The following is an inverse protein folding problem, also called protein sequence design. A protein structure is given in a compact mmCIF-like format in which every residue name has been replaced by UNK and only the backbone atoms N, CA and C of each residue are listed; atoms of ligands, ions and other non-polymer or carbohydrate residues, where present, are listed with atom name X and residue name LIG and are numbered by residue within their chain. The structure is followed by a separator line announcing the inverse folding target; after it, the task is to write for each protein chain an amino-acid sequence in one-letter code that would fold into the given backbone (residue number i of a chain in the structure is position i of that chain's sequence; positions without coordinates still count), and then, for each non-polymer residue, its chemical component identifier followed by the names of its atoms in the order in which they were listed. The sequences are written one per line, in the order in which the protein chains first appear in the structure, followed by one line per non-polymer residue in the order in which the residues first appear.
data_IF_990659320816
#
_entry.id   IF_990659320816
#
_cell.length_a   1.000
_cell.length_b   1.000
_cell.length_c   1.000
_cell.angle_alpha   90.00
_cell.angle_beta   90.00
_cell.angle_gamma   90.00
#
_symmetry.space_group_name_H-M   'P 1'
#
loop_
_entity.id
_entity.type
_entity.pdbx_description
1 polymer ?
#
# COMPACT_ATOMS: atom_id res chain seq x y z
N UNK A 1 56.21 47.05 -25.91
CA UNK A 1 55.82 46.53 -25.19
C UNK A 1 54.27 46.26 -24.01
N UNK A 2 54.40 44.78 -23.87
CA UNK A 2 52.48 44.65 -23.49
C UNK A 2 51.84 44.24 -24.68
N UNK A 3 51.89 42.43 -24.85
CA UNK A 3 50.76 41.79 -25.33
C UNK A 3 51.06 40.63 -25.00
N UNK A 4 51.54 40.16 -23.96
CA UNK A 4 51.51 38.47 -23.19
C UNK A 4 50.70 38.24 -22.34
N UNK A 5 50.16 39.31 -21.79
CA UNK A 5 49.50 38.43 -20.26
C UNK A 5 48.01 38.65 -20.57
N UNK A 6 47.64 38.17 -21.19
CA UNK A 6 46.05 37.76 -21.58
C UNK A 6 45.74 36.49 -21.82
N UNK A 7 46.79 35.73 -22.51
CA UNK A 7 46.24 34.19 -22.89
C UNK A 7 46.72 33.30 -21.58
N UNK A 8 47.70 33.55 -20.71
CA UNK A 8 47.83 32.97 -19.27
C UNK A 8 47.10 32.52 -18.39
N UNK A 9 45.48 33.80 -18.79
CA UNK A 9 45.12 33.36 -17.44
C UNK A 9 43.49 33.19 -17.80
N UNK A 10 43.20 33.12 -19.27
CA UNK A 10 41.80 32.66 -19.57
C UNK A 10 41.36 30.62 -19.75
N UNK A 11 42.96 30.39 -20.05
CA UNK A 11 42.78 28.88 -19.81
C UNK A 11 42.98 28.05 -18.53
N UNK A 12 43.50 29.02 -17.60
CA UNK A 12 43.19 28.36 -16.27
C UNK A 12 41.49 28.55 -15.40
N UNK A 13 40.98 29.95 -16.34
CA UNK A 13 39.76 30.58 -15.55
C UNK A 13 38.51 29.00 -16.22
N UNK A 14 38.73 28.97 -17.62
CA UNK A 14 37.79 28.02 -18.34
C UNK A 14 37.59 26.78 -18.10
N UNK A 15 39.09 26.23 -17.74
CA UNK A 15 38.93 24.59 -17.10
C UNK A 15 38.16 24.53 -15.30
N UNK A 16 39.07 26.05 -14.69
CA UNK A 16 38.27 25.76 -13.31
C UNK A 16 36.42 26.38 -13.41
N UNK A 17 36.01 26.68 -14.60
CA UNK A 17 34.53 26.65 -14.61
C UNK A 17 33.89 25.61 -15.75
N UNK A 18 34.96 25.22 -16.22
CA UNK A 18 34.47 23.79 -16.34
C UNK A 18 34.09 22.57 -15.64
N UNK A 19 35.17 22.58 -14.43
CA UNK A 19 34.96 21.71 -13.53
C UNK A 19 34.07 22.06 -12.37
N UNK A 20 33.84 23.17 -11.92
CA UNK A 20 32.54 23.77 -11.19
C UNK A 20 31.40 23.45 -12.01
N UNK A 21 31.42 23.15 -13.57
CA UNK A 21 29.78 22.87 -14.16
C UNK A 21 29.77 21.40 -13.83
N UNK A 22 30.73 20.95 -14.02
CA UNK A 22 30.67 19.23 -13.57
C UNK A 22 30.65 18.73 -12.43
N UNK A 23 31.01 19.64 -11.55
CA UNK A 23 30.65 19.17 -10.28
C UNK A 23 29.22 19.46 -9.72
N UNK A 24 29.19 20.69 -10.18
CA UNK A 24 27.79 20.92 -10.03
C UNK A 24 26.27 19.83 -10.71
N UNK A 25 27.10 19.36 -12.08
CA UNK A 25 26.03 18.20 -13.25
C UNK A 25 26.27 17.32 -11.71
N UNK A 26 26.65 17.05 -10.62
CA UNK A 26 27.31 15.47 -9.51
C UNK A 26 26.21 15.89 -8.52
N UNK A 27 26.76 17.22 -8.40
CA UNK A 27 25.95 17.50 -7.11
C UNK A 27 24.29 17.74 -7.12
N UNK A 28 23.99 18.13 -8.43
CA UNK A 28 22.51 18.05 -8.20
C UNK A 28 22.12 17.11 -8.86
N UNK A 29 21.79 15.91 -8.18
CA UNK A 29 21.06 14.74 -8.96
C UNK A 29 19.70 15.31 -9.83
N UNK A 30 19.92 15.00 -11.52
CA UNK A 30 18.67 15.48 -11.87
C UNK A 30 17.41 15.42 -11.13
N UNK A 31 16.36 16.26 -11.69
CA UNK A 31 15.04 15.92 -10.90
C UNK A 31 14.60 15.01 -11.53
N UNK A 32 15.14 14.28 -12.93
CA UNK A 32 14.59 13.15 -13.02
C UNK A 32 15.18 12.07 -12.16
N UNK A 33 16.26 12.06 -11.76
CA UNK A 33 16.59 10.77 -10.65
C UNK A 33 15.32 10.57 -9.62
N UNK A 34 14.90 11.90 -8.81
CA UNK A 34 14.09 11.76 -7.66
C UNK A 34 12.97 11.51 -7.97
N UNK A 35 12.21 11.60 -9.51
CA UNK A 35 10.90 11.09 -10.16
C UNK A 35 10.60 9.53 -10.32
N UNK A 36 12.17 9.35 -10.98
CA UNK A 36 11.95 7.71 -11.08
C UNK A 36 12.09 7.25 -9.97
N UNK A 37 12.96 7.80 -8.70
CA UNK A 37 12.96 7.00 -7.56
C UNK A 37 11.65 7.00 -6.86
N UNK A 38 10.98 8.09 -7.22
CA UNK A 38 9.88 7.90 -6.22
C UNK A 38 8.73 6.95 -7.31
N UNK A 39 8.67 6.86 -8.72
CA UNK A 39 7.78 5.83 -9.21
C UNK A 39 8.47 4.74 -8.57
N UNK A 40 9.43 4.50 -8.39
CA UNK A 40 10.05 2.81 -7.96
C UNK A 40 9.77 2.63 -6.59
N UNK A 41 9.69 3.79 -5.59
CA UNK A 41 9.33 3.48 -4.27
C UNK A 41 7.72 3.63 -4.08
N UNK A 42 6.88 3.82 -4.91
CA UNK A 42 5.43 4.03 -5.20
C UNK A 42 5.24 2.59 -5.60
N UNK A 43 5.66 1.90 -6.36
CA UNK A 43 5.51 0.67 -7.34
C UNK A 43 6.11 -0.73 -5.59
N UNK A 44 7.10 -0.42 -5.60
CA UNK A 44 7.52 -1.22 -4.51
C UNK A 44 6.95 -1.26 -3.12
N UNK A 45 6.13 0.01 -3.01
CA UNK A 45 5.25 0.12 -1.49
C UNK A 45 3.81 -0.29 -2.26
N UNK A 46 3.55 -0.30 -2.92
CA UNK A 46 2.25 -0.73 -3.74
C UNK A 46 1.96 -2.48 -3.79
N UNK A 47 3.06 -2.61 -4.38
CA UNK A 47 3.76 -4.18 -4.41
C UNK A 47 3.84 -4.94 -2.70
N UNK A 48 4.26 -4.53 -1.58
CA UNK A 48 4.68 -5.08 -0.02
C UNK A 48 3.30 -4.75 0.26
N UNK A 49 2.12 -3.54 0.27
CA UNK A 49 0.57 -3.82 0.29
C UNK A 49 0.19 -4.70 0.41
N UNK A 50 0.50 -4.83 -0.91
CA UNK A 50 -0.52 -6.21 -1.53
C UNK A 50 0.07 -7.77 -0.97
N UNK A 51 1.19 -7.57 -1.00
CA UNK A 51 2.00 -9.03 -0.52
C UNK A 51 1.68 -9.39 0.75
N UNK A 52 1.79 -8.43 1.87
CA UNK A 52 1.01 -7.92 2.68
C UNK A 52 -0.27 -8.77 3.16
N UNK A 53 -1.23 -8.24 2.62
CA UNK A 53 -2.71 -8.16 2.80
C UNK A 53 -3.04 -9.87 1.66
N UNK A 54 -2.19 -10.17 1.49
CA UNK A 54 -2.38 -11.59 0.25
C UNK A 54 -2.88 -12.56 1.52
N UNK A 55 -2.40 -13.32 2.96
CA UNK A 55 -2.90 -14.15 3.63
C UNK A 55 -3.71 -13.67 4.16
N UNK A 56 -3.90 -12.47 4.04
CA UNK A 56 -6.02 -12.26 5.19
C UNK A 56 -6.78 -12.34 3.86
N UNK A 57 -6.80 -12.14 2.82
CA UNK A 57 -7.41 -12.31 1.46
C UNK A 57 -7.79 -14.24 1.31
N UNK A 58 -6.56 -14.82 1.37
CA UNK A 58 -6.29 -15.97 1.21
C UNK A 58 -7.46 -16.83 2.34
N UNK A 59 -7.11 -16.40 3.44
CA UNK A 59 -7.53 -17.14 4.59
C UNK A 59 -9.46 -16.65 4.51
N UNK A 60 -9.44 -15.59 4.46
CA UNK A 60 -10.92 -14.88 4.30
C UNK A 60 -11.86 -15.87 3.34
N UNK A 61 -11.03 -15.95 2.10
CA UNK A 61 -11.96 -16.65 0.69
C UNK A 61 -11.89 -18.13 1.06
N UNK A 62 -11.28 -18.30 2.03
CA UNK A 62 -10.88 -20.11 2.16
C UNK A 62 -12.12 -20.29 3.45
N UNK A 63 -11.69 -19.57 4.49
CA UNK A 63 -13.00 -19.23 5.24
C UNK A 63 -14.49 -19.54 4.76
N UNK A 64 -14.67 -18.59 3.46
CA UNK A 64 -16.03 -18.57 3.18
C UNK A 64 -16.37 -19.57 2.17
N UNK A 65 -15.56 -20.52 1.81
CA UNK A 65 -15.60 -21.89 1.18
C UNK A 65 -15.83 -22.65 2.66
N UNK A 66 -15.26 -22.55 3.31
CA UNK A 66 -15.49 -23.71 4.54
C UNK A 66 -16.92 -23.31 5.26
N UNK A 67 -17.18 -22.13 5.38
CA UNK A 67 -18.35 -21.84 6.34
C UNK A 67 -19.91 -22.53 5.75
N UNK A 68 -20.02 -22.84 4.02
CA UNK A 68 -21.16 -22.92 3.56
C UNK A 68 -20.83 -24.64 3.63
N UNK A 69 -19.94 -25.44 3.57
CA UNK A 69 -19.89 -26.93 4.09
C UNK A 69 -19.98 -27.34 5.00
N UNK A 70 -19.09 -26.02 6.35
CA UNK A 70 -19.73 -26.52 7.78
C UNK A 70 -21.04 -26.44 8.22
N UNK A 71 -21.29 -25.31 7.73
CA UNK A 71 -22.82 -24.96 8.30
C UNK A 71 -23.65 -25.95 7.77
N UNK A 72 -23.95 -25.99 6.75
CA UNK A 72 -24.64 -27.73 6.05
C UNK A 72 -24.40 -28.62 6.87
N UNK A 73 -23.23 -29.32 7.67
CA UNK A 73 -22.83 -30.05 8.58
C UNK A 73 -23.26 -29.83 9.55
N UNK A 74 -23.68 -28.61 10.14
CA UNK A 74 -23.88 -28.06 11.39
C UNK A 74 -22.88 -28.61 12.53
N UNK A 75 -21.98 -28.43 11.95
CA UNK A 75 -20.02 -28.55 12.82
C UNK A 75 -20.11 -27.13 13.44
N UNK A 76 -20.63 -26.73 13.84
CA UNK A 76 -20.06 -25.26 14.77
C UNK A 76 -18.91 -24.87 15.58
N UNK A 77 -18.07 -26.74 16.16
CA UNK A 77 -16.97 -26.62 16.49
C UNK A 77 -15.99 -26.31 15.15
N UNK A 78 -16.27 -26.87 14.35
CA UNK A 78 -14.99 -26.30 13.22
C UNK A 78 -15.36 -25.02 12.71
N UNK A 79 -16.36 -24.61 12.52
CA UNK A 79 -16.57 -23.12 12.02
C UNK A 79 -16.32 -21.97 12.87
N UNK A 80 -16.13 -22.80 14.05
CA UNK A 80 -15.73 -21.56 15.34
C UNK A 80 -14.24 -21.96 14.89
N UNK A 81 -13.97 -22.47 14.64
CA UNK A 81 -11.85 -23.09 15.23
C UNK A 81 -11.37 -22.38 13.74
N UNK A 82 -12.21 -22.59 12.23
CA UNK A 82 -12.36 -22.04 11.78
C UNK A 82 -12.32 -20.03 11.54
N UNK A 83 -13.39 -19.88 11.88
CA UNK A 83 -13.16 -18.25 12.18
C UNK A 83 -12.26 -17.83 13.13
N UNK A 84 -11.76 -18.49 14.38
CA UNK A 84 -10.30 -18.18 14.84
C UNK A 84 -9.01 -17.95 14.22
N UNK A 85 -8.69 -19.03 13.44
CA UNK A 85 -7.93 -19.02 12.71
C UNK A 85 -8.04 -18.05 11.45
N UNK A 86 -8.81 -17.84 10.74
CA UNK A 86 -9.31 -16.68 10.02
C UNK A 86 -8.97 -14.97 10.48
N UNK A 87 -9.43 -15.34 12.05
CA UNK A 87 -9.26 -13.92 12.95
C UNK A 87 -7.78 -13.39 12.94
N UNK A 88 -7.08 -14.75 13.85
CA UNK A 88 -6.12 -14.34 14.28
C UNK A 88 -4.60 -13.82 12.81
N UNK A 89 -5.18 -14.89 11.68
CA UNK A 89 -4.57 -14.21 10.51
C UNK A 89 -4.69 -13.05 10.04
N UNK A 90 -5.92 -12.47 10.13
CA UNK A 90 -6.31 -10.95 9.41
C UNK A 90 -6.06 -9.85 10.50
N UNK A 91 -6.05 -10.35 11.84
CA UNK A 91 -5.02 -9.40 13.13
C UNK A 91 -4.05 -9.07 13.07
N UNK A 92 -3.02 -10.15 12.60
CA UNK A 92 -1.69 -10.26 11.96
C UNK A 92 -1.39 -9.54 11.09
N UNK A 93 -2.12 -9.59 10.12
CA UNK A 93 -1.73 -8.81 8.84
C UNK A 93 -2.44 -7.38 9.30
N UNK A 94 -3.33 -6.93 9.86
CA UNK A 94 -3.26 -6.02 10.32
C UNK A 94 -2.17 -5.06 11.09
N UNK A 95 -1.59 -6.01 11.84
CA UNK A 95 -0.73 -5.64 12.69
C UNK A 95 0.69 -5.06 11.55
N UNK A 96 0.80 -5.91 10.85
CA UNK A 96 2.05 -5.91 9.77
C UNK A 96 1.73 -4.53 8.51
N UNK A 97 0.44 -4.47 8.40
CA UNK A 97 -0.14 -3.06 7.72
C UNK A 97 0.18 -1.99 8.55
N UNK A 98 0.03 -1.80 9.68
CA UNK A 98 0.05 -0.88 10.83
C UNK A 98 1.88 -0.78 10.90
N UNK A 99 2.58 -1.62 10.74
CA UNK A 99 4.27 -1.19 10.81
C UNK A 99 4.63 -0.65 8.60
N UNK A 100 3.77 -0.98 8.15
CA UNK A 100 4.34 -0.56 6.82
C UNK A 100 5.00 0.93 6.85
N UNK A 101 6.30 1.47 6.73
CA UNK A 101 6.09 2.91 6.64
C UNK A 101 6.07 3.57 5.12
N UNK A 102 5.54 5.06 5.34
CA UNK A 102 5.11 5.43 3.98
C UNK A 102 6.21 5.65 3.25
N UNK A 103 6.44 6.06 2.16
CA UNK A 103 7.94 6.32 1.13
C UNK A 103 7.24 7.45 1.58
N UNK A 104 8.89 8.31 1.38
CA UNK A 104 9.40 9.50 1.51
C UNK A 104 9.24 9.94 -0.44
N UNK A 105 8.01 10.04 -0.55
CA UNK A 105 7.90 10.68 -1.81
C UNK A 105 7.79 12.41 -1.96
N UNK A 106 8.43 12.63 -2.99
CA UNK A 106 8.97 14.24 -3.49
C UNK A 106 7.28 15.28 -3.92
N UNK A 107 6.56 13.83 -4.46
CA UNK A 107 5.23 14.91 -4.36
C UNK A 107 4.52 14.29 -3.26
N UNK A 108 3.82 15.43 -3.34
CA UNK A 108 2.61 15.38 -1.60
C UNK A 108 1.39 14.96 -2.25
N UNK A 109 0.98 14.78 -3.23
CA UNK A 109 -0.64 13.97 -3.59
C UNK A 109 0.05 12.44 -4.00
N UNK A 110 1.40 11.99 -4.33
CA UNK A 110 1.41 10.71 -4.75
C UNK A 110 1.77 10.31 -3.18
N UNK A 111 2.34 10.99 -1.83
CA UNK A 111 2.32 10.71 -0.63
C UNK A 111 1.19 10.87 0.32
N UNK A 112 0.03 11.21 -0.21
CA UNK A 112 -1.38 11.71 0.22
C UNK A 112 -1.85 10.21 0.16
N UNK A 113 -1.60 9.93 -1.57
CA UNK A 113 -2.75 8.94 -2.04
C UNK A 113 -1.69 7.10 -1.55
N UNK A 114 -0.57 7.12 -1.48
CA UNK A 114 -0.19 6.16 -0.84
C UNK A 114 -0.88 5.88 0.70
N UNK A 115 -0.66 7.25 1.72
CA UNK A 115 -0.96 7.05 2.96
C UNK A 115 -2.30 6.10 2.58
N UNK A 116 -3.50 6.92 2.26
CA UNK A 116 -4.68 6.64 1.91
C UNK A 116 -5.03 5.44 1.63
N UNK A 117 -4.14 5.07 0.71
CA UNK A 117 -4.52 3.40 -0.06
C UNK A 117 -4.00 2.14 1.19
N UNK A 118 -2.91 2.94 2.57
CA UNK A 118 -2.39 1.51 3.39
C UNK A 118 -3.79 2.12 4.36
N UNK A 119 -4.26 2.94 4.70
CA UNK A 119 -5.64 3.53 5.76
C UNK A 119 -6.48 2.41 5.62
N UNK A 120 -6.50 2.91 3.95
CA UNK A 120 -8.24 1.95 2.98
C UNK A 120 -7.81 0.45 3.39
N UNK A 121 -6.83 -0.05 3.32
CA UNK A 121 -6.51 -1.36 3.33
C UNK A 121 -6.20 -1.95 4.64
N UNK A 122 -5.56 -0.77 6.01
CA UNK A 122 -5.99 -1.22 7.15
C UNK A 122 -7.24 -1.13 7.57
N UNK A 123 -8.25 -0.57 6.80
CA UNK A 123 -9.86 -0.39 7.35
C UNK A 123 -10.57 -1.43 6.74
N UNK A 124 -10.34 -1.79 6.02
CA UNK A 124 -10.82 -3.43 5.23
C UNK A 124 -10.72 -4.34 5.93
N UNK A 125 -9.04 -4.81 6.43
CA UNK A 125 -9.27 -5.98 6.99
C UNK A 125 -9.58 -6.08 8.62
N UNK A 126 -9.55 -4.83 9.35
CA UNK A 126 -10.11 -4.35 10.16
C UNK A 126 -11.60 -4.72 10.65
N UNK A 127 -12.47 -4.42 9.23
CA UNK A 127 -13.82 -4.86 8.90
C UNK A 127 -13.77 -6.55 9.23
N UNK A 128 -12.90 -7.00 8.28
CA UNK A 128 -13.23 -8.47 8.02
C UNK A 128 -12.60 -9.25 9.02
N UNK A 129 -11.45 -8.49 9.83
CA UNK A 129 -11.67 -8.84 11.69
C UNK A 129 -12.84 -8.86 12.29
N UNK A 130 -13.95 -7.95 12.62
CA UNK A 130 -15.05 -8.15 13.47
C UNK A 130 -15.87 -8.75 12.94
N UNK A 131 -15.88 -9.28 11.19
CA UNK A 131 -16.90 -10.12 10.75
C UNK A 131 -16.95 -11.69 11.10
N UNK A 132 -15.18 -11.87 11.31
CA UNK A 132 -14.83 -12.95 12.27
C UNK A 132 -15.06 -12.94 13.44
N UNK A 133 -15.22 -12.17 14.27
CA UNK A 133 -15.25 -12.51 15.56
C UNK A 133 -16.92 -12.38 15.58
N UNK A 134 -17.88 -11.80 15.03
CA UNK A 134 -19.55 -12.30 14.93
C UNK A 134 -19.56 -13.93 14.38
N UNK A 135 -18.64 -14.35 13.12
CA UNK A 135 -18.79 -15.35 13.16
C UNK A 135 -17.94 -16.78 14.04
N UNK A 136 -17.49 -16.06 15.19
CA UNK A 136 -16.61 -17.01 15.93
C UNK A 136 -18.03 -16.85 17.22
N UNK A 137 -18.30 -15.61 17.11
CA UNK A 137 -19.61 -15.88 18.86
C UNK A 137 -20.65 -16.81 17.99
N UNK A 138 -21.43 -16.43 16.87
CA UNK A 138 -22.42 -17.33 16.28
C UNK A 138 -22.05 -18.65 16.61
N UNK A 139 -20.95 -19.47 15.74
CA UNK A 139 -20.35 -20.64 15.71
C UNK A 139 -20.34 -21.35 17.33
N UNK A 140 -19.93 -20.26 18.56
CA UNK A 140 -19.95 -20.27 19.87
C UNK A 140 -21.15 -20.62 20.36
N UNK A 141 -22.20 -20.38 19.94
CA UNK A 141 -23.79 -20.20 20.40
C UNK A 141 -24.39 -21.32 19.77
N UNK A 142 -23.81 -22.24 18.73
CA UNK A 142 -24.56 -23.60 18.35
C UNK A 142 -25.59 -22.91 17.28
N UNK A 143 -25.91 -21.36 17.13
CA UNK A 143 -27.07 -21.25 16.14
C UNK A 143 -26.41 -19.61 15.33
N UNK A 144 -26.65 -19.87 14.05
CA UNK A 144 -26.37 -18.96 13.25
C UNK A 144 -27.82 -18.28 13.11
N UNK A 145 -28.16 -16.89 13.35
CA UNK A 145 -29.25 -16.25 13.57
C UNK A 145 -29.42 -15.49 12.21
N UNK A 146 -30.84 -15.05 11.51
CA UNK A 146 -30.31 -14.15 10.40
C UNK A 146 -30.34 -12.82 10.94
N UNK A 147 -30.13 -12.39 11.63
CA UNK A 147 -29.94 -10.70 11.92
C UNK A 147 -28.69 -10.67 12.34
N UNK A 148 -27.78 -11.55 12.84
CA UNK A 148 -26.23 -11.84 12.89
C UNK A 148 -25.49 -12.07 11.29
N UNK A 149 -26.28 -13.05 10.67
CA UNK A 149 -25.70 -12.76 9.23
C UNK A 149 -25.86 -11.51 8.94
N UNK A 150 -27.34 -10.65 8.64
CA UNK A 150 -27.18 -9.46 8.15
C UNK A 150 -25.81 -8.51 8.28
N UNK A 151 -25.73 -8.47 10.10
CA UNK A 151 -24.44 -7.98 10.27
C UNK A 151 -23.11 -8.02 9.35
N UNK A 152 -22.68 -9.67 9.62
CA UNK A 152 -21.65 -10.24 8.49
C UNK A 152 -21.85 -9.86 7.35
N UNK A 153 -22.66 -9.29 6.50
CA UNK A 153 -22.92 -9.12 5.21
C UNK A 153 -22.87 -7.77 4.91
N UNK A 154 -23.54 -6.97 6.10
CA UNK A 154 -22.85 -5.37 6.27
C UNK A 154 -21.76 -5.04 6.39
N UNK A 155 -20.67 -5.89 7.29
CA UNK A 155 -19.62 -5.83 7.55
C UNK A 155 -18.85 -5.98 6.11
N UNK A 156 -18.89 -6.76 5.83
CA UNK A 156 -18.52 -7.65 4.26
C UNK A 156 -18.76 -6.40 2.71
N UNK A 157 -19.84 -5.90 3.46
CA UNK A 157 -19.88 -4.83 2.05
C UNK A 157 -19.24 -3.58 2.14
N UNK A 158 -18.90 -3.11 3.46
CA UNK A 158 -18.35 -2.10 4.17
C UNK A 158 -16.71 -2.45 3.75
N UNK A 159 -16.25 -3.71 3.98
CA UNK A 159 -15.29 -4.20 3.34
C UNK A 159 -14.77 -3.91 2.19
N UNK A 160 -15.60 -4.07 1.43
CA UNK A 160 -15.28 -4.43 0.00
C UNK A 160 -15.49 -3.19 -0.52
N UNK A 161 -16.18 -1.95 0.00
CA UNK A 161 -15.73 -0.37 -0.72
C UNK A 161 -14.44 -0.35 -0.45
N UNK A 162 -13.82 -0.33 0.37
CA UNK A 162 -12.31 0.12 0.66
C UNK A 162 -11.52 -0.80 -0.12
N UNK A 163 -11.96 -1.56 -0.64
CA UNK A 163 -11.04 -2.53 -1.49
C UNK A 163 -11.28 -1.80 -3.03
N UNK A 164 -12.45 -1.18 -3.40
CA UNK A 164 -11.92 -0.36 -4.93
C UNK A 164 -11.73 1.19 -4.52
N UNK A 165 -11.44 1.25 -3.70
CA UNK A 165 -10.68 2.61 -3.30
C UNK A 165 -9.04 2.96 -3.51
N UNK A 166 -8.38 1.33 -3.10
CA UNK A 166 -6.98 1.50 -3.22
C UNK A 166 -6.37 1.34 -4.14
N UNK A 167 -6.72 0.47 -5.47
CA UNK A 167 -6.34 0.38 -7.00
C UNK A 167 -6.42 1.71 -7.67
N UNK A 168 -7.45 2.49 -7.51
CA UNK A 168 -7.79 3.82 -8.07
C UNK A 168 -7.00 5.23 -7.34
N UNK A 169 -6.57 5.29 -5.94
CA UNK A 169 -5.84 5.60 -5.22
C UNK A 169 -4.16 5.78 -5.42
N UNK A 170 -3.67 4.07 -6.02
CA UNK A 170 -2.60 3.74 -6.59
C UNK A 170 -2.16 4.73 -7.89
N UNK A 171 -3.11 4.35 -8.51
CA UNK A 171 -3.42 5.17 -10.14
C UNK A 171 -3.06 6.32 -10.39
N UNK A 172 -4.20 7.05 -9.43
CA UNK A 172 -3.66 8.38 -9.32
C UNK A 172 -2.28 9.30 -8.63
N UNK A 173 -1.48 8.42 -7.93
CA UNK A 173 0.07 8.46 -7.22
C UNK A 173 0.57 8.12 -8.04
N UNK A 174 0.37 7.10 -9.02
CA UNK A 174 1.24 6.65 -10.77
C UNK A 174 1.40 8.13 -11.56
N UNK A 175 -0.14 8.63 -11.92
CA UNK A 175 -0.60 9.57 -12.83
C UNK A 175 0.04 10.44 -12.22
N UNK A 176 0.71 11.39 -11.19
CA UNK A 176 1.15 12.42 -10.46
C UNK A 176 2.35 12.05 -10.84
N UNK A 177 2.96 11.15 -10.60
CA UNK A 177 4.82 10.79 -10.76
C UNK A 177 4.78 10.86 -12.56
N UNK A 178 3.68 10.84 -13.36
CA UNK A 178 3.61 10.86 -14.68
C UNK A 178 5.01 12.03 -15.30
N UNK A 179 5.74 11.36 -16.41
CA UNK A 179 6.52 12.70 -16.46
C UNK A 179 5.70 14.06 -17.37
N UNK A 180 5.65 15.54 -17.04
CA UNK A 180 5.30 15.70 -17.77
C UNK A 180 5.53 16.03 -19.37
N UNK A 181 4.20 15.66 -19.59
CA UNK A 181 3.87 16.10 -21.17
C UNK A 181 3.95 17.99 -21.40
N UNK A 182 5.22 18.07 -21.86
CA UNK A 182 5.53 19.76 -22.10
C UNK A 182 4.73 20.03 -23.33
N UNK A 183 4.19 20.48 -24.05
CA UNK A 183 4.22 20.80 -25.60
C UNK A 183 5.16 21.30 -26.34
#
# INVERSE_FOLDING_TARGET
MSSISIRRYIMPIMVVAALAALALVTLFPSKTDTMQQSRTALAVFEKHVNETAQPAEQAWSEFKRQTVVLSQKKDFGALSQAANQTYDTINQVGATLAAIPIPKLHNTHARQAAWKALEDTRARYTMLAAAAQVWIKMAGSGRVTHDELIAIEGVEKQAAKYQRMIPGDFALARSALAPSAKP
#
